data_IF_496815520946
#
_entry.id   IF_496815520946
#
_cell.length_a   1.000
_cell.length_b   1.000
_cell.length_c   1.000
_cell.angle_alpha   90.00
_cell.angle_beta   90.00
_cell.angle_gamma   90.00
#
_symmetry.space_group_name_H-M   'P 1'
#
loop_
_entity.id
_entity.type
_entity.pdbx_description
1 polymer ?
#
# COMPACT_ATOMS: atom_id res chain seq x y z
N UNK A 1 34.36 -7.50 58.19
CA UNK A 1 32.85 -6.41 57.42
C UNK A 1 32.69 -5.77 56.67
N UNK A 2 33.68 -5.51 55.89
CA UNK A 2 33.91 -4.03 54.84
C UNK A 2 33.30 -4.48 53.52
N UNK A 3 33.33 -5.51 53.24
CA UNK A 3 33.24 -6.04 51.26
C UNK A 3 31.69 -6.41 51.32
N UNK A 4 31.38 -6.71 52.26
CA UNK A 4 29.70 -6.49 52.08
C UNK A 4 28.97 -5.32 51.55
N UNK A 5 29.37 -4.30 51.89
CA UNK A 5 28.86 -2.72 52.00
C UNK A 5 29.46 -2.20 50.55
N UNK A 6 30.78 -2.77 50.01
CA UNK A 6 31.15 -2.30 48.59
C UNK A 6 30.33 -3.43 47.32
N UNK A 7 30.21 -4.27 47.87
CA UNK A 7 29.09 -5.09 46.79
C UNK A 7 27.67 -4.88 46.58
N UNK A 8 27.22 -4.44 47.85
CA UNK A 8 25.59 -3.76 47.49
C UNK A 8 25.91 -2.24 47.14
N UNK A 9 26.88 -1.86 47.17
CA UNK A 9 27.08 -0.13 46.13
C UNK A 9 27.27 -0.74 44.92
N UNK A 10 28.15 -1.42 44.78
CA UNK A 10 28.34 -1.99 43.44
C UNK A 10 26.94 -2.44 42.22
N UNK A 11 26.60 -3.37 43.34
CA UNK A 11 24.70 -3.79 42.94
C UNK A 11 23.86 -2.21 42.56
N UNK A 12 24.23 -1.75 43.80
CA UNK A 12 22.94 -0.55 43.24
C UNK A 12 23.60 0.49 42.02
N UNK A 13 25.14 0.64 42.09
CA UNK A 13 25.35 1.30 40.50
C UNK A 13 25.67 0.50 39.48
N UNK A 14 25.35 -0.66 39.62
CA UNK A 14 25.09 -1.87 38.12
C UNK A 14 23.48 -1.49 37.67
N UNK A 15 23.02 -1.41 38.72
CA UNK A 15 21.16 -1.41 38.44
C UNK A 15 20.48 0.01 37.93
N UNK A 16 21.38 1.28 38.70
CA UNK A 16 21.19 2.15 38.04
C UNK A 16 21.73 3.02 36.87
N UNK A 17 22.75 1.66 36.87
CA UNK A 17 23.49 2.10 34.89
C UNK A 17 22.59 1.31 34.10
N UNK A 18 21.83 0.47 34.22
CA UNK A 18 21.31 -0.77 33.52
C UNK A 18 19.75 -0.18 32.74
N UNK A 19 19.39 0.65 33.78
CA UNK A 19 17.81 1.67 33.74
C UNK A 19 17.78 2.24 32.75
N UNK A 20 18.91 3.45 32.52
CA UNK A 20 19.00 4.33 31.28
C UNK A 20 19.56 3.69 30.25
N UNK A 21 20.35 2.74 30.05
CA UNK A 21 21.21 2.45 29.02
C UNK A 21 19.81 1.50 28.24
N UNK A 22 18.69 0.61 28.69
CA UNK A 22 18.08 0.02 28.03
C UNK A 22 16.86 0.86 27.87
N UNK A 23 16.73 2.43 28.53
CA UNK A 23 15.93 3.23 28.13
C UNK A 23 16.43 3.68 26.68
N UNK A 24 17.46 4.14 26.59
CA UNK A 24 18.42 4.62 25.28
C UNK A 24 18.49 3.58 24.18
N UNK A 25 18.56 2.39 24.34
CA UNK A 25 18.17 1.34 23.65
C UNK A 25 17.12 0.74 23.08
N UNK A 26 15.94 1.35 23.60
CA UNK A 26 15.04 1.21 22.87
C UNK A 26 14.38 2.41 21.65
N UNK A 27 14.76 3.56 22.62
CA UNK A 27 14.54 4.86 21.32
C UNK A 27 15.27 4.61 20.31
N UNK A 28 16.41 4.22 20.24
CA UNK A 28 17.76 4.01 19.40
C UNK A 28 16.70 2.59 17.99
N UNK A 29 15.63 2.38 18.66
CA UNK A 29 15.01 1.09 17.85
C UNK A 29 14.40 2.14 16.39
N UNK A 30 15.00 2.30 15.51
CA UNK A 30 13.81 2.85 14.37
C UNK A 30 13.21 1.46 13.82
N UNK A 31 12.31 1.53 14.05
CA UNK A 31 10.72 1.29 13.58
C UNK A 31 10.88 0.36 11.78
N UNK A 32 11.38 -0.21 11.68
CA UNK A 32 10.75 -0.59 10.03
C UNK A 32 9.50 -0.39 9.58
N UNK A 33 9.60 0.53 8.74
CA UNK A 33 7.88 0.73 8.08
C UNK A 33 7.96 -0.04 7.06
N UNK A 34 7.06 -1.09 7.35
CA UNK A 34 6.61 -1.63 6.05
C UNK A 34 5.70 -1.00 5.49
N UNK A 35 5.30 -0.44 4.42
CA UNK A 35 4.06 0.28 3.54
C UNK A 35 3.49 -0.92 2.92
N UNK A 36 2.19 -1.23 3.20
CA UNK A 36 1.88 -2.56 2.22
C UNK A 36 -0.10 -2.12 2.71
N UNK A 37 -0.24 -2.18 1.05
CA UNK A 37 -1.90 -1.87 1.24
C UNK A 37 -2.65 -2.34 2.25
N UNK A 38 -2.64 -3.72 2.76
CA UNK A 38 -2.73 -4.73 3.88
C UNK A 38 -3.02 -3.84 5.48
N UNK A 39 -2.24 -2.57 5.65
CA UNK A 39 -2.23 -1.60 6.36
C UNK A 39 -3.06 -0.68 6.42
N UNK A 40 -3.49 -0.75 5.44
CA UNK A 40 -4.59 0.60 5.27
C UNK A 40 -5.61 -0.07 5.60
N UNK A 41 -6.17 -1.46 5.12
CA UNK A 41 -7.33 -2.41 4.90
C UNK A 41 -7.38 -2.40 6.60
N UNK A 42 -6.67 -2.76 7.43
CA UNK A 42 -6.98 -3.16 8.84
C UNK A 42 -6.70 -1.84 9.81
N UNK A 43 -6.42 -0.63 9.33
CA UNK A 43 -5.70 0.66 10.16
C UNK A 43 -6.83 1.70 10.18
N UNK A 44 -8.18 1.33 8.60
CA UNK A 44 -8.46 2.24 8.31
C UNK A 44 -10.23 1.58 7.33
N UNK A 45 -11.37 2.35 8.01
CA UNK A 45 -12.27 1.19 7.66
C UNK A 45 -12.75 2.34 6.14
N UNK A 46 -12.16 3.29 6.14
CA UNK A 46 -12.35 3.75 4.30
C UNK A 46 -11.01 4.31 3.98
N UNK A 47 -10.65 4.00 3.14
CA UNK A 47 -9.10 4.46 2.71
C UNK A 47 -9.05 5.88 2.11
N UNK A 48 -10.49 6.72 1.91
CA UNK A 48 -10.36 8.26 1.67
C UNK A 48 -11.02 9.08 3.05
N UNK A 49 -10.62 10.22 3.55
CA UNK A 49 -11.18 11.11 4.22
C UNK A 49 -11.40 11.92 3.79
N UNK A 50 -12.71 12.32 5.25
CA UNK A 50 -13.42 13.92 4.57
C UNK A 50 -12.63 14.90 3.65
N UNK A 51 -11.53 15.07 3.86
CA UNK A 51 -10.28 15.68 3.31
C UNK A 51 -10.21 15.26 1.82
N UNK A 52 -10.22 14.17 1.01
CA UNK A 52 -9.90 13.29 -0.24
C UNK A 52 -8.88 13.22 0.25
N UNK A 53 -7.95 12.93 1.21
CA UNK A 53 -6.81 12.73 1.55
C UNK A 53 -6.97 11.18 1.62
N UNK A 54 -6.25 10.45 1.37
CA UNK A 54 -5.97 8.93 1.02
C UNK A 54 -4.99 8.98 1.99
N UNK A 55 -5.44 7.94 2.87
CA UNK A 55 -4.81 7.09 3.97
C UNK A 55 -2.86 6.54 4.11
N UNK A 56 -3.15 5.94 2.39
CA UNK A 56 -1.90 5.79 2.21
C UNK A 56 -0.55 6.96 2.42
N UNK A 57 -0.70 8.24 2.47
CA UNK A 57 -0.31 9.44 2.81
C UNK A 57 0.29 9.64 4.47
N UNK A 58 -0.56 9.39 4.93
CA UNK A 58 0.08 8.88 6.51
C UNK A 58 1.40 7.78 7.14
N UNK A 59 1.68 7.26 5.96
CA UNK A 59 2.56 6.82 6.02
C UNK A 59 3.77 6.77 4.63
N UNK A 60 3.35 7.38 3.56
CA UNK A 60 3.77 7.65 2.39
C UNK A 60 4.41 8.82 2.42
N UNK A 61 4.74 9.59 2.66
CA UNK A 61 5.03 11.19 3.25
C UNK A 61 5.50 11.73 1.73
N UNK A 62 5.93 10.87 1.12
CA UNK A 62 6.68 11.52 -0.21
C UNK A 62 5.67 11.54 -1.25
N UNK A 63 5.66 12.84 -1.67
CA UNK A 63 4.22 12.78 -2.93
C UNK A 63 5.18 12.92 -4.13
N UNK A 64 4.38 12.37 -5.05
CA UNK A 64 4.50 12.07 -6.30
C UNK A 64 3.39 12.06 -7.46
N UNK A 65 3.47 12.46 -8.51
CA UNK A 65 2.62 12.76 -9.21
C UNK A 65 1.84 11.25 -9.54
N UNK A 66 0.68 11.39 -9.74
CA UNK A 66 -0.46 10.25 -10.29
C UNK A 66 -1.06 10.60 -11.54
N UNK A 67 -1.34 9.74 -12.62
CA UNK A 67 -2.16 10.15 -13.61
C UNK A 67 -3.45 8.79 -13.69
N UNK A 68 -4.30 9.37 -13.96
CA UNK A 68 -5.50 8.43 -14.27
C UNK A 68 -5.98 8.71 -15.87
N UNK A 69 -6.36 7.70 -16.97
CA UNK A 69 -6.83 7.57 -17.86
C UNK A 69 -8.07 7.04 -17.98
N UNK A 70 -9.32 7.97 -17.91
CA UNK A 70 -10.33 7.17 -18.21
C UNK A 70 -11.27 7.72 -19.28
N UNK A 71 -12.56 6.46 -20.07
CA UNK A 71 -13.31 6.40 -21.01
C UNK A 71 -14.26 7.59 -20.78
N UNK A 72 -14.59 8.39 -21.59
CA UNK A 72 -15.46 10.14 -21.11
C UNK A 72 -16.77 9.21 -21.02
N UNK A 73 -17.15 8.19 -21.43
CA UNK A 73 -18.76 7.74 -20.78
C UNK A 73 -18.71 6.21 -21.40
N UNK A 74 -19.11 5.54 -20.61
CA UNK A 74 -19.29 3.64 -20.48
C UNK A 74 -21.35 3.33 -20.35
N UNK A 75 -21.58 2.23 -21.04
CA UNK A 75 -22.57 1.62 -21.18
C UNK A 75 -22.85 0.79 -20.12
N UNK A 76 -24.08 1.26 -19.29
CA UNK A 76 -24.38 0.21 -18.90
C UNK A 76 -24.13 -1.30 -18.99
N UNK A 77 -23.88 -2.56 -18.05
CA UNK A 77 -23.87 -3.96 -18.07
C UNK A 77 -22.51 -4.08 -19.12
N UNK A 78 -21.77 -2.50 -19.44
CA UNK A 78 -20.26 -3.10 -20.30
C UNK A 78 -19.11 -3.25 -19.53
N UNK A 79 -18.02 -4.36 -20.09
CA UNK A 79 -17.15 -4.18 -19.20
C UNK A 79 -16.02 -3.10 -20.34
N UNK A 80 -15.04 -2.56 -19.61
CA UNK A 80 -14.81 -1.47 -19.77
C UNK A 80 -13.39 -1.31 -19.53
N UNK A 81 -12.16 -1.00 -20.54
CA UNK A 81 -10.92 -0.69 -20.79
C UNK A 81 -10.74 0.55 -19.77
N UNK A 82 -10.36 0.70 -18.81
CA UNK A 82 -10.58 2.37 -18.77
C UNK A 82 -9.53 2.69 -17.10
N UNK A 83 -8.86 2.46 -16.60
CA UNK A 83 -7.85 2.46 -15.77
C UNK A 83 -6.59 2.43 -15.89
N UNK A 84 -6.28 3.48 -16.94
CA UNK A 84 -4.46 3.21 -16.58
C UNK A 84 -4.35 4.15 -16.03
N UNK A 85 -3.73 3.69 -14.97
CA UNK A 85 -3.02 4.71 -13.61
C UNK A 85 -1.27 4.56 -13.64
N UNK A 86 -1.06 5.43 -14.44
CA UNK A 86 0.31 6.21 -14.75
C UNK A 86 1.08 6.54 -13.34
N UNK A 87 2.17 5.52 -12.76
CA UNK A 87 3.10 6.06 -11.62
C UNK A 87 4.36 6.43 -12.48
N UNK A 88 4.53 7.79 -12.90
CA UNK A 88 6.37 8.07 -13.48
C UNK A 88 7.19 7.50 -12.37
N UNK A 89 8.17 6.83 -12.98
CA UNK A 89 9.09 6.84 -11.62
C UNK A 89 10.54 6.95 -13.00
N UNK A 90 11.51 7.48 -11.74
CA UNK A 90 12.83 6.81 -12.53
C UNK A 90 13.59 5.70 -12.25
N UNK A 91 13.68 4.59 -12.98
CA UNK A 91 14.43 3.79 -13.29
C UNK A 91 15.54 3.19 -12.80
N UNK A 92 16.70 4.59 -12.74
CA UNK A 92 17.59 4.44 -12.75
C UNK A 92 17.55 4.50 -10.86
N UNK A 93 16.99 4.99 -10.44
CA UNK A 93 16.65 5.11 -9.44
C UNK A 93 16.27 3.65 -8.10
N UNK A 94 17.28 3.72 -7.08
CA UNK A 94 17.27 2.08 -6.29
C UNK A 94 17.10 2.60 -5.07
N UNK A 95 15.67 1.83 -4.30
CA UNK A 95 15.62 2.55 -3.35
C UNK A 95 15.74 1.35 -1.78
N UNK A 96 16.26 1.98 -0.98
CA UNK A 96 17.20 1.08 0.40
C UNK A 96 15.56 0.05 0.48
N UNK A 97 15.98 -0.96 0.85
CA UNK A 97 15.41 -2.20 1.11
C UNK A 97 14.90 -2.65 2.60
N UNK A 98 14.37 -2.92 3.42
CA UNK A 98 14.36 -3.81 4.51
C UNK A 98 15.97 -4.20 5.14
N UNK A 99 16.57 -5.04 4.04
CA UNK A 99 17.87 -5.33 4.48
C UNK A 99 19.03 -4.43 4.31
N UNK A 100 18.55 -3.12 3.92
CA UNK A 100 19.54 -2.25 3.71
C UNK A 100 20.30 -1.87 2.33
N UNK A 101 20.22 -2.51 1.82
CA UNK A 101 20.18 -2.98 0.35
C UNK A 101 20.14 -1.94 -0.70
N UNK A 102 20.12 -1.60 -1.45
CA UNK A 102 19.73 -0.99 -2.68
C UNK A 102 19.04 -1.94 -3.65
N UNK A 103 17.60 -1.54 -4.04
CA UNK A 103 17.22 -2.77 -4.84
C UNK A 103 15.96 -1.80 -5.74
N UNK A 104 14.89 -2.38 -6.56
CA UNK A 104 14.14 -2.13 -7.68
C UNK A 104 12.71 -0.95 -6.29
N UNK A 105 11.95 -0.36 -7.08
CA UNK A 105 10.58 0.10 -6.19
C UNK A 105 9.47 -1.01 -6.69
N UNK A 106 8.56 -1.19 -5.87
CA UNK A 106 7.48 -1.83 -5.91
C UNK A 106 6.74 -0.74 -5.85
N UNK A 107 5.39 -0.92 -6.61
CA UNK A 107 3.83 0.08 -6.68
C UNK A 107 3.02 -0.81 -6.29
N UNK A 108 2.15 0.00 -5.11
CA UNK A 108 0.84 0.02 -5.38
C UNK A 108 -0.18 0.71 -5.37
N UNK A 109 -1.56 0.42 -5.69
CA UNK A 109 -2.49 1.44 -5.75
C UNK A 109 -3.96 1.30 -5.20
N UNK A 110 -4.40 2.01 -4.65
CA UNK A 110 -5.79 1.73 -4.05
C UNK A 110 -6.81 2.94 -5.24
N UNK A 111 -7.84 2.21 -5.74
CA UNK A 111 -8.72 2.42 -6.69
C UNK A 111 -10.39 2.78 -6.01
N UNK A 112 -10.43 3.72 -5.85
CA UNK A 112 -11.71 3.76 -5.39
C UNK A 112 -13.26 4.59 -6.38
N UNK A 113 -14.00 3.34 -6.91
CA UNK A 113 -15.15 3.82 -7.81
C UNK A 113 -16.33 4.65 -7.54
N UNK A 114 -17.07 4.92 -7.93
CA UNK A 114 -18.24 5.19 -7.88
C UNK A 114 -19.33 3.95 -7.25
N UNK A 115 -20.43 4.24 -6.47
CA UNK A 115 -21.24 3.11 -6.21
C UNK A 115 -21.79 2.05 -7.58
N UNK A 116 -22.15 0.72 -7.98
CA UNK A 116 -22.32 0.01 -8.38
C UNK A 116 -21.24 -0.28 -9.52
N UNK A 117 -20.31 0.36 -9.72
CA UNK A 117 -18.74 -0.72 -10.21
C UNK A 117 -18.08 -1.05 -9.25
N UNK A 118 -18.00 -2.60 -9.70
CA UNK A 118 -16.90 -3.64 -9.03
C UNK A 118 -15.83 -4.01 -10.39
N UNK A 119 -15.28 -5.16 -9.84
CA UNK A 119 -14.00 -5.37 -10.73
C UNK A 119 -15.28 -7.03 -11.55
N UNK A 120 -14.70 -6.55 -12.39
CA UNK A 120 -14.87 -7.77 -13.81
C UNK A 120 -15.20 -9.04 -13.48
N UNK A 121 -16.00 -9.94 -13.61
CA UNK A 121 -16.01 -11.37 -12.92
C UNK A 121 -15.34 -11.95 -14.38
N UNK A 122 -14.42 -13.25 -13.79
CA UNK A 122 -13.46 -13.57 -15.05
C UNK A 122 -14.34 -14.38 -16.02
N UNK A 123 -15.40 -14.53 -15.96
CA UNK A 123 -16.28 -15.16 -17.12
C UNK A 123 -16.41 -14.14 -18.55
N UNK A 124 -15.89 -12.98 -17.77
CA UNK A 124 -16.48 -11.41 -18.78
C UNK A 124 -15.47 -11.49 -19.29
N UNK A 125 -13.91 -11.93 -18.96
CA UNK A 125 -12.68 -11.30 -19.37
C UNK A 125 -12.06 -11.97 -20.60
N UNK A 126 -12.24 -11.25 -21.93
CA UNK A 126 -11.44 -12.25 -23.03
C UNK A 126 -9.87 -12.00 -22.58
N UNK A 127 -10.10 -13.26 -23.43
CA UNK A 127 -8.12 -13.74 -22.86
C UNK A 127 -7.69 -12.50 -23.58
N UNK A 128 -7.43 -11.80 -24.46
CA UNK A 128 -6.52 -10.76 -24.60
C UNK A 128 -6.58 -10.11 -23.89
N UNK A 129 -7.59 -9.32 -22.79
CA UNK A 129 -6.90 -8.52 -21.63
C UNK A 129 -7.05 -9.05 -20.67
N UNK A 130 -7.14 -10.74 -20.46
CA UNK A 130 -6.48 -11.21 -19.77
C UNK A 130 -5.12 -11.20 -19.85
N UNK A 131 -4.69 -11.71 -20.72
CA UNK A 131 -2.93 -11.42 -20.75
C UNK A 131 -2.32 -9.80 -20.44
N UNK A 132 -2.78 -9.18 -21.19
CA UNK A 132 -2.81 -7.59 -20.82
C UNK A 132 -2.72 -7.51 -19.04
N UNK A 133 -3.83 -7.99 -18.36
CA UNK A 133 -3.88 -7.58 -16.88
C UNK A 133 -2.90 -9.07 -16.13
N UNK A 134 -1.86 -9.40 -16.82
CA UNK A 134 -0.93 -9.86 -16.30
C UNK A 134 -0.95 -10.74 -15.10
N UNK A 135 -0.19 -10.69 -14.43
CA UNK A 135 -0.35 -11.26 -12.46
C UNK A 135 -0.91 -10.75 -11.73
N UNK A 136 -1.64 -9.25 -12.16
CA UNK A 136 -1.74 -8.43 -11.10
C UNK A 136 -3.17 -9.02 -10.04
N UNK A 137 -2.61 -9.28 -8.92
CA UNK A 137 -3.87 -9.24 -8.07
C UNK A 137 -4.50 -8.02 -7.22
N UNK A 138 -5.69 -8.46 -7.71
CA UNK A 138 -7.14 -7.12 -7.51
C UNK A 138 -8.10 -7.48 -6.11
N UNK A 139 -8.20 -7.03 -5.31
CA UNK A 139 -8.48 -7.36 -3.65
C UNK A 139 -9.84 -6.23 -3.63
N UNK A 140 -10.51 -6.44 -3.15
CA UNK A 140 -11.80 -5.62 -3.03
C UNK A 140 -10.78 -4.93 -1.31
N UNK A 141 -11.14 -3.67 -1.28
CA UNK A 141 -11.08 -3.24 0.08
C UNK A 141 -11.46 -3.74 1.41
N UNK A 142 -12.37 -4.25 1.50
CA UNK A 142 -13.26 -4.95 2.37
C UNK A 142 -14.36 -5.90 1.64
N UNK A 143 -14.70 -7.06 1.86
CA UNK A 143 -15.86 -8.07 1.55
C UNK A 143 -17.28 -7.08 1.04
N UNK A 144 -17.67 -6.23 2.06
CA UNK A 144 -18.55 -5.52 1.49
C UNK A 144 -18.27 -4.25 0.32
N UNK A 145 -17.45 -3.64 0.23
CA UNK A 145 -16.77 -2.90 -0.42
C UNK A 145 -16.02 -3.15 -1.95
N UNK A 146 -16.94 -3.35 -3.02
CA UNK A 146 -16.56 -4.35 -4.29
C UNK A 146 -16.04 -2.99 -5.31
N UNK A 147 -16.82 -1.60 -4.66
CA UNK A 147 -15.76 -0.92 -5.54
C UNK A 147 -14.83 0.05 -5.29
N UNK A 148 -14.05 -0.45 -3.92
CA UNK A 148 -12.36 0.01 -3.63
C UNK A 148 -11.95 -1.37 -4.00
N UNK A 149 -10.99 -1.17 -5.15
CA UNK A 149 -10.27 -1.97 -5.64
C UNK A 149 -8.53 -1.65 -5.32
N UNK A 150 -8.09 -2.60 -4.61
CA UNK A 150 -6.38 -2.41 -3.68
C UNK A 150 -5.85 -3.13 -4.88
N UNK A 151 -4.59 -3.04 -5.54
CA UNK A 151 -3.31 -3.59 -6.14
C UNK A 151 -2.43 -3.58 -6.00
N UNK A 152 -1.78 -4.66 -6.13
CA UNK A 152 -0.35 -4.67 -5.68
C UNK A 152 0.31 -5.39 -4.16
N UNK A 153 1.30 -5.66 -3.71
CA UNK A 153 2.45 -4.88 -4.54
C UNK A 153 3.07 -5.33 -5.77
N UNK A 154 3.45 -4.71 -6.83
CA UNK A 154 3.99 -5.02 -8.28
C UNK A 154 5.59 -4.60 -7.97
N UNK A 155 6.38 -5.52 -8.71
CA UNK A 155 7.84 -5.46 -9.40
C UNK A 155 7.37 -4.38 -10.27
N UNK A 156 8.04 -2.90 -10.60
CA UNK A 156 7.81 -2.00 -11.90
C UNK A 156 9.20 -2.71 -12.32
N UNK A 157 9.20 -2.93 -13.92
CA UNK A 157 10.36 -3.48 -14.61
C UNK A 157 9.94 -2.32 -16.03
N UNK A 158 9.48 -1.41 -15.91
CA UNK A 158 9.10 -0.26 -17.19
C UNK A 158 8.70 1.14 -16.64
N UNK A 159 9.45 1.96 -17.13
CA UNK A 159 9.29 3.31 -16.45
C UNK A 159 7.38 3.74 -16.07
N UNK A 160 6.82 2.98 -16.66
CA UNK A 160 4.99 3.53 -16.14
C UNK A 160 4.86 2.16 -15.49
N UNK A 161 4.23 1.94 -14.32
CA UNK A 161 3.75 0.72 -13.85
C UNK A 161 2.42 0.99 -15.02
N UNK A 162 1.57 -0.02 -15.83
CA UNK A 162 0.44 0.22 -16.32
C UNK A 162 -0.19 -0.37 -15.39
N UNK A 163 -1.03 -0.17 -14.76
CA UNK A 163 -2.61 -1.03 -14.12
C UNK A 163 -3.27 -1.29 -15.50
N UNK A 164 -3.02 -2.38 -16.05
CA UNK A 164 -4.08 -2.59 -17.07
C UNK A 164 -5.54 -2.85 -16.99
N UNK A 165 -5.88 -2.29 -17.53
CA UNK A 165 -7.34 -2.13 -18.02
C UNK A 165 -8.38 -2.67 -16.80
N UNK A 166 -8.37 -1.68 -16.03
CA UNK A 166 -9.52 -2.61 -14.82
C UNK A 166 -11.04 -2.44 -15.69
N UNK A 167 -11.04 -4.00 -16.20
CA UNK A 167 -12.74 -4.12 -16.11
C UNK A 167 -13.72 -3.78 -15.02
N UNK A 168 -14.21 -2.86 -15.60
CA UNK A 168 -15.50 -2.67 -14.68
C UNK A 168 -16.91 -3.00 -15.12
N UNK A 169 -17.49 -3.29 -14.24
CA UNK A 169 -18.88 -3.66 -14.71
C UNK A 169 -19.86 -2.56 -13.99
N UNK A 170 -20.38 -1.65 -14.39
CA UNK A 170 -21.27 -0.77 -14.21
C UNK A 170 -23.03 -1.45 -13.83
N UNK A 171 -23.17 -2.25 -12.79
CA UNK A 171 -24.10 -2.19 -12.41
C UNK A 171 -25.12 -1.21 -12.88
N UNK A 172 -26.79 -1.68 -12.86
CA UNK A 172 -27.81 -0.89 -13.42
C UNK A 172 -28.44 -0.40 -11.51
N UNK A 173 -28.81 0.85 -11.33
CA UNK A 173 -29.21 1.23 -10.62
C UNK A 173 -30.67 0.11 -10.19
N UNK A 174 -30.80 -0.68 -9.30
CA UNK A 174 -31.89 -1.98 -9.00
C UNK A 174 -32.34 -0.41 -7.95
N UNK A 175 -33.67 0.04 -8.59
CA UNK A 175 -34.21 0.94 -7.82
C UNK A 175 -34.81 -0.40 -6.71
#
# INVERSE_FOLDING_TARGET
MQTRNTFSWIKEQITRSISPSLMIYIITRTSISNAYLIFAQQGYENPREATGRIVCANCHLANKPVDIEVPQAVLPHTVFEAVVVRIPYDTQLKQVLANGKKGGLNVGAVLILPEGFELAPPDRISPEIKEKMGNLSFQSYRPNQKNILVIGPVIVKSPFLFFPRILLLRKTYTS
#
